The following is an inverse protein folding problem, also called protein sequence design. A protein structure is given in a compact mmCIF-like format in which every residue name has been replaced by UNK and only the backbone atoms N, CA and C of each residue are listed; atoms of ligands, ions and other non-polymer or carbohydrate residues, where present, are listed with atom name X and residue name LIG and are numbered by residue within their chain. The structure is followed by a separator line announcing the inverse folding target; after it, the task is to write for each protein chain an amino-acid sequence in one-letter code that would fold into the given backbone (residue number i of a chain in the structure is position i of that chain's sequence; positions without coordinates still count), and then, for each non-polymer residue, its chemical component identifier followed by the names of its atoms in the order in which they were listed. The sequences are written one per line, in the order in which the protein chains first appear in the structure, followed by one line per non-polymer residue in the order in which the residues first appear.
data_IF_371544683265
#
_entry.id   IF_371544683265
#
_cell.length_a   1.000
_cell.length_b   1.000
_cell.length_c   1.000
_cell.angle_alpha   90.00
_cell.angle_beta   90.00
_cell.angle_gamma   90.00
#
_symmetry.space_group_name_H-M   'P 1'
#
loop_
_entity.id
_entity.type
_entity.pdbx_description
1 polymer ?
#
# COMPACT_ATOMS: atom_id res chain seq x y z
N UNK A 1 -17.57 -1.76 13.30
CA UNK A 1 -16.57 -1.27 13.76
C UNK A 1 -15.90 0.13 13.85
N UNK A 2 -15.38 0.99 14.33
CA UNK A 2 -15.26 2.22 14.42
C UNK A 2 -13.55 1.99 14.57
N UNK A 3 -12.71 2.87 14.16
CA UNK A 3 -11.03 3.06 14.77
C UNK A 3 -10.85 4.08 15.27
N UNK A 4 -10.31 4.22 16.16
CA UNK A 4 -9.82 4.80 17.74
C UNK A 4 -8.53 6.37 16.85
N UNK A 5 -9.35 7.03 15.78
CA UNK A 5 -8.28 7.94 15.39
C UNK A 5 -8.08 9.03 16.84
N UNK A 6 -8.30 9.28 17.40
CA UNK A 6 -8.19 10.06 18.86
C UNK A 6 -7.31 9.96 19.59
N UNK A 7 -6.43 8.69 19.52
CA UNK A 7 -5.26 8.15 19.74
C UNK A 7 -4.34 8.82 19.39
N UNK A 8 -4.10 8.85 18.49
CA UNK A 8 -2.69 9.17 17.23
C UNK A 8 -3.36 11.03 16.69
N UNK A 9 -4.06 11.31 17.64
CA UNK A 9 -4.24 12.88 17.25
C UNK A 9 -5.12 12.94 15.95
N UNK A 10 -6.34 12.67 15.50
CA UNK A 10 -6.71 12.29 14.49
C UNK A 10 -6.35 11.58 13.23
N UNK A 11 -5.37 10.95 13.70
CA UNK A 11 -4.98 9.20 12.31
C UNK A 11 -4.57 8.42 13.13
N UNK A 12 -4.78 7.20 12.34
CA UNK A 12 -4.11 5.96 12.79
C UNK A 12 -3.07 5.73 11.49
N UNK A 13 -2.05 4.88 12.02
CA UNK A 13 -1.06 3.76 10.88
C UNK A 13 -1.88 3.35 10.17
N UNK A 14 -1.38 3.15 8.55
CA UNK A 14 -1.86 2.46 7.95
C UNK A 14 -0.47 1.72 6.97
N UNK A 15 -0.08 0.88 6.78
CA UNK A 15 0.64 -0.86 6.37
C UNK A 15 0.10 -0.82 5.37
N UNK A 16 0.95 -0.69 4.11
CA UNK A 16 0.49 -1.23 3.19
C UNK A 16 1.60 -1.96 2.63
N UNK A 17 0.61 -3.99 2.09
CA UNK A 17 1.62 -4.96 1.79
C UNK A 17 0.96 -5.45 1.00
N UNK A 18 1.57 -6.05 -0.08
CA UNK A 18 1.77 -6.61 -1.10
C UNK A 18 1.02 -7.80 -0.83
N UNK A 19 -0.82 -8.48 -1.18
CA UNK A 19 -1.50 -9.12 -0.97
C UNK A 19 -0.67 -10.90 -1.53
N UNK A 20 0.22 -10.97 -2.59
CA UNK A 20 0.77 -12.10 -3.05
C UNK A 20 2.15 -12.85 -2.41
N UNK A 21 3.06 -11.29 -2.21
CA UNK A 21 4.69 -11.75 -1.81
C UNK A 21 4.43 -11.75 0.19
N UNK A 22 3.42 -10.83 0.52
CA UNK A 22 3.59 -10.45 1.57
C UNK A 22 4.93 -9.21 1.97
N UNK A 23 5.21 -8.71 1.14
CA UNK A 23 6.46 -8.06 1.06
C UNK A 23 5.66 -6.28 2.08
N UNK A 24 6.44 -5.74 2.69
CA UNK A 24 5.42 -4.48 3.66
C UNK A 24 6.11 -3.29 2.32
N UNK A 25 5.28 -2.74 1.52
CA UNK A 25 5.34 -1.81 0.47
C UNK A 25 5.78 -0.51 0.92
N UNK A 26 4.87 0.51 1.87
CA UNK A 26 5.04 1.78 2.86
C UNK A 26 4.24 1.85 3.54
N UNK A 27 4.47 2.99 4.39
CA UNK A 27 3.68 3.22 5.74
C UNK A 27 3.19 4.56 5.46
N UNK A 28 2.32 4.76 6.02
CA UNK A 28 1.47 6.27 5.71
C UNK A 28 0.47 6.13 6.64
N UNK A 29 -0.36 7.63 7.09
CA UNK A 29 -0.68 8.23 8.20
C UNK A 29 -2.35 8.46 7.19
N UNK A 30 -3.43 8.17 8.07
CA UNK A 30 -4.83 7.99 7.11
C UNK A 30 -5.76 8.65 8.05
N UNK A 31 -6.21 9.70 8.26
CA UNK A 31 -7.48 10.64 8.70
C UNK A 31 -8.75 9.92 8.11
N UNK A 32 -10.12 10.09 9.03
CA UNK A 32 -11.47 9.71 8.73
C UNK A 32 -11.49 9.85 7.74
N UNK A 33 -11.65 10.69 7.13
CA UNK A 33 -11.83 11.20 5.00
C UNK A 33 -11.00 9.96 4.25
N UNK A 34 -9.78 9.69 4.50
CA UNK A 34 -8.63 9.12 3.86
C UNK A 34 -9.31 7.36 4.23
N UNK A 35 -9.66 7.22 5.51
CA UNK A 35 -10.45 5.99 5.62
C UNK A 35 -11.50 5.32 5.20
N UNK A 36 -12.64 6.88 5.03
CA UNK A 36 -13.75 6.81 4.40
C UNK A 36 -13.38 6.65 2.46
N UNK A 37 -12.99 7.00 2.47
CA UNK A 37 -12.61 7.39 0.71
C UNK A 37 -12.08 5.75 0.16
N UNK A 38 -10.73 4.98 1.40
CA UNK A 38 -10.06 4.07 0.66
C UNK A 38 -11.16 2.76 0.71
N UNK A 39 -12.31 2.75 2.04
CA UNK A 39 -13.46 1.53 2.18
C UNK A 39 -14.58 2.08 0.82
N UNK A 40 -14.64 3.29 -0.19
CA UNK A 40 -15.56 3.62 -0.49
C UNK A 40 -15.58 3.40 -1.81
N UNK A 41 -13.77 3.78 -2.26
CA UNK A 41 -13.23 3.24 -3.71
C UNK A 41 -12.34 2.43 -4.27
N UNK A 42 -12.25 1.43 -2.71
CA UNK A 42 -11.78 -0.72 -2.79
C UNK A 42 -10.03 0.44 -3.23
N UNK A 43 -9.90 1.64 -2.94
CA UNK A 43 -8.46 1.81 -3.75
C UNK A 43 -7.88 2.71 -2.19
N UNK A 44 -6.69 2.45 -2.01
CA UNK A 44 -5.72 3.18 -0.87
C UNK A 44 -5.52 4.83 -1.01
N UNK A 45 -6.56 5.21 -0.34
CA UNK A 45 -6.44 6.75 -0.13
C UNK A 45 -5.60 7.01 1.53
N UNK A 46 -4.56 7.61 1.56
CA UNK A 46 -3.77 8.39 2.76
C UNK A 46 -4.42 9.35 2.86
N UNK A 47 -3.39 10.10 3.91
CA UNK A 47 -3.05 11.75 4.41
C UNK A 47 -2.18 12.14 4.51
N UNK A 48 -1.92 13.41 3.70
CA UNK A 48 -0.58 13.62 3.76
C UNK A 48 -0.16 14.72 4.64
N UNK A 49 0.38 14.60 5.62
CA UNK A 49 0.59 15.74 7.03
C UNK A 49 0.93 16.70 6.91
N UNK A 50 2.11 16.59 5.90
CA UNK A 50 2.68 17.97 5.14
C UNK A 50 2.31 18.78 4.41
N UNK A 51 0.78 18.27 3.65
CA UNK A 51 0.16 18.94 2.76
C UNK A 51 -1.10 19.24 2.92
N UNK A 52 -1.15 18.86 4.12
CA UNK A 52 -2.53 18.82 5.07
C UNK A 52 -4.02 18.46 3.66
N UNK A 53 -3.76 17.33 3.22
CA UNK A 53 -4.49 16.70 1.68
C UNK A 53 -4.54 15.47 2.09
N UNK A 54 -6.02 14.89 1.26
CA UNK A 54 -6.31 13.48 0.63
C UNK A 54 -5.13 13.27 -0.24
N UNK A 55 -4.70 12.02 -0.29
CA UNK A 55 -3.42 11.33 -1.44
C UNK A 55 -4.39 10.04 -1.70
N UNK A 56 -4.53 9.85 -3.02
CA UNK A 56 -5.32 8.91 -3.35
C UNK A 56 -3.76 8.00 -4.27
N UNK A 57 -3.49 6.67 -3.51
CA UNK A 57 -2.11 6.38 -4.23
C UNK A 57 -1.92 6.24 -5.74
N UNK A 58 -1.28 6.86 -6.83
CA UNK A 58 -1.20 6.48 -8.03
C UNK A 58 -2.07 7.38 -8.55
N UNK A 59 -2.97 8.14 -7.51
CA UNK A 59 -3.92 9.12 -8.81
C UNK A 59 -2.92 10.15 -9.99
N UNK A 60 -1.88 10.12 -9.86
CA UNK A 60 -0.81 10.93 -10.57
C UNK A 60 0.06 10.14 -11.37
N UNK A 61 0.66 9.29 -10.89
CA UNK A 61 1.19 8.04 -11.32
C UNK A 61 0.76 7.08 -12.46
N UNK A 62 -0.31 6.70 -12.15
CA UNK A 62 -0.64 5.48 -12.32
C UNK A 62 -0.49 4.03 -11.54
N UNK A 63 0.77 4.30 -10.58
CA UNK A 63 0.92 3.31 -9.44
C UNK A 63 -0.47 2.87 -8.47
N UNK A 64 -1.40 2.74 -8.84
CA UNK A 64 -2.16 2.49 -7.81
C UNK A 64 -2.11 1.30 -6.47
N UNK A 65 -3.13 1.54 -5.66
CA UNK A 65 -3.03 0.03 -4.58
C UNK A 65 -4.82 -0.38 -4.38
N UNK A 66 -5.04 -1.35 -4.90
CA UNK A 66 -6.36 -1.78 -5.28
C UNK A 66 -6.42 -2.85 -3.53
N UNK A 67 -7.08 -2.55 -2.86
CA UNK A 67 -7.36 -3.25 -1.21
C UNK A 67 -7.97 -4.45 -1.63
N UNK A 68 -7.23 -5.26 -1.03
CA UNK A 68 -7.91 -6.48 -1.34
C UNK A 68 -8.57 -7.27 0.06
N UNK A 69 -7.70 -6.83 0.93
CA UNK A 69 -7.89 -7.33 2.49
C UNK A 69 -7.70 -5.99 3.50
N UNK A 70 -8.31 -6.20 4.73
CA UNK A 70 -7.75 -4.93 5.72
C UNK A 70 -8.15 -5.91 6.68
N UNK A 71 -6.84 -5.32 7.96
CA UNK A 71 -6.78 -6.05 9.07
C UNK A 71 -6.68 -4.90 9.94
N UNK A 72 -7.00 -4.63 10.98
CA UNK A 72 -7.28 -4.10 12.53
C UNK A 72 -6.36 -4.42 13.37
N UNK A 73 -5.62 -3.91 14.19
CA UNK A 73 -5.00 -4.48 14.96
C UNK A 73 -5.85 -4.51 16.35
N UNK A 74 -5.65 -4.65 17.80
CA UNK A 74 -5.90 -4.83 18.72
C UNK A 74 -6.86 -3.65 19.69
N UNK A 75 -6.30 -2.61 19.22
CA UNK A 75 -6.40 -1.15 20.28
C UNK A 75 -6.98 -0.21 19.22
N UNK A 76 -7.32 -0.37 17.77
CA UNK A 76 -8.16 0.16 16.29
C UNK A 76 -7.08 1.31 16.16
N UNK A 77 -5.67 1.50 16.82
CA UNK A 77 -5.05 2.93 16.00
C UNK A 77 -4.14 2.44 15.10
N UNK A 78 -4.53 1.14 14.39
CA UNK A 78 -3.92 0.99 13.40
C UNK A 78 -4.09 0.03 11.77
N UNK A 79 -4.06 0.00 11.20
CA UNK A 79 -4.49 -0.80 10.03
C UNK A 79 -3.35 -1.42 8.78
N UNK A 80 -3.81 -3.02 8.76
CA UNK A 80 -2.76 -3.41 7.52
C UNK A 80 -3.56 -3.61 6.29
N UNK A 81 -3.05 -2.50 5.39
CA UNK A 81 -3.85 -2.77 4.09
C UNK A 81 -3.42 -3.97 3.24
N UNK A 82 -3.75 -5.41 3.22
CA UNK A 82 -3.15 -6.31 1.98
C UNK A 82 -3.74 -5.80 0.16
N UNK A 83 -2.63 -5.21 -0.24
CA UNK A 83 -3.11 -4.47 -1.46
C UNK A 83 -2.54 -5.46 -2.60
N UNK A 84 -3.15 -5.26 -4.12
CA UNK A 84 -2.54 -5.96 -5.06
C UNK A 84 -2.04 -4.29 -5.39
N UNK A 85 -0.38 -4.37 -5.73
CA UNK A 85 -0.02 -3.22 -6.25
C UNK A 85 0.13 -3.41 -8.02
N UNK A 86 -0.04 -1.61 -8.41
CA UNK A 86 0.20 -1.27 -9.75
C UNK A 86 1.27 -0.88 -9.65
N UNK A 87 2.52 -1.12 -10.76
CA UNK A 87 3.50 -0.29 -10.78
C UNK A 87 4.73 -0.24 -9.63
N UNK A 88 4.78 1.19 -9.30
CA UNK A 88 6.13 0.90 -7.51
C UNK A 88 5.21 1.71 -6.70
N UNK A 89 5.12 1.27 -5.48
CA UNK A 89 5.05 1.80 -3.77
C UNK A 89 5.59 3.18 -4.14
N UNK A 90 7.09 2.66 -4.40
CA UNK A 90 7.63 4.03 -3.92
C UNK A 90 8.43 5.10 -4.94
N UNK A 91 8.67 6.59 -4.74
CA UNK A 91 8.41 7.43 -5.92
C UNK A 91 9.73 7.74 -6.73
N UNK A 92 11.00 6.78 -5.55
CA UNK A 92 12.08 7.11 -6.81
C UNK A 92 12.28 5.79 -7.21
N UNK A 93 11.55 4.81 -7.31
CA UNK A 93 11.41 3.46 -8.55
C UNK A 93 11.54 2.28 -8.04
N UNK A 94 11.58 2.45 -6.59
CA UNK A 94 11.28 0.94 -6.15
C UNK A 94 10.30 0.66 -5.93
N UNK A 95 9.97 -1.11 -5.61
CA UNK A 95 8.61 -1.52 -5.39
C UNK A 95 8.09 -1.12 -4.31
N UNK A 96 9.03 -1.14 -2.83
CA UNK A 96 8.86 -1.08 -1.88
C UNK A 96 9.71 0.45 -1.97
N UNK A 97 8.96 0.75 -0.45
CA UNK A 97 9.67 2.03 0.51
C UNK A 97 10.97 1.76 0.95
N UNK A 98 10.79 0.32 1.49
CA UNK A 98 11.64 -0.41 2.47
C UNK A 98 12.79 -0.98 1.96
N UNK A 99 13.09 -0.52 0.82
CA UNK A 99 14.50 -0.88 -0.21
C UNK A 99 15.79 -1.02 0.16
N UNK A 100 15.95 -0.51 1.76
CA UNK A 100 17.35 -0.68 2.44
C UNK A 100 16.84 -0.87 3.79
N UNK A 101 17.97 -1.54 3.75
CA UNK A 101 18.63 -2.82 5.06
C UNK A 101 19.76 -2.09 6.15
N UNK A 102 19.34 -2.43 7.14
CA UNK A 102 20.38 -2.14 8.08
C UNK A 102 20.52 -3.24 9.01
N UNK A 103 22.17 -3.97 8.74
CA UNK A 103 22.91 -5.03 9.41
C UNK A 103 23.76 -4.82 10.59
N UNK A 104 24.44 -5.46 11.08
CA UNK A 104 25.33 -5.06 11.70
C UNK A 104 26.54 -4.57 11.46
N UNK A 105 26.70 -4.74 10.42
CA UNK A 105 27.98 -3.98 9.08
C UNK A 105 27.36 -3.17 8.41
N UNK A 106 26.36 -2.43 8.75
CA UNK A 106 26.21 -1.32 7.99
C UNK A 106 24.77 -1.24 7.42
N UNK A 107 24.36 -0.10 6.52
CA UNK A 107 23.37 -0.24 5.32
C UNK A 107 23.72 -0.51 4.33
N UNK A 108 22.30 -1.64 3.64
CA UNK A 108 22.85 -2.36 2.65
C UNK A 108 21.35 -1.75 1.49
N UNK A 109 21.57 -1.52 0.22
CA UNK A 109 20.81 -0.67 -0.93
C UNK A 109 20.23 -2.49 -1.62
N UNK A 110 19.08 -2.21 -2.15
CA UNK A 110 18.16 -3.37 -2.63
C UNK A 110 17.83 -4.35 -1.93
N UNK A 111 17.07 -4.44 -1.15
CA UNK A 111 16.55 -5.58 -0.37
C UNK A 111 15.88 -6.34 -1.33
N UNK A 112 16.39 -8.17 -1.76
CA UNK A 112 16.31 -8.95 -2.25
C UNK A 112 14.70 -9.44 -2.10
N UNK A 113 13.53 -9.44 -2.38
CA UNK A 113 12.60 -10.39 -2.56
C UNK A 113 12.70 -11.67 -3.16
N UNK A 114 12.71 -12.78 -2.81
CA UNK A 114 12.84 -14.02 -3.62
C UNK A 114 12.21 -13.92 -4.88
N UNK A 115 12.57 -14.55 -5.90
CA UNK A 115 12.22 -14.35 -7.65
C UNK A 115 11.21 -15.42 -7.66
N UNK A 116 10.25 -15.92 -7.03
CA UNK A 116 9.52 -16.50 -7.31
C UNK A 116 8.22 -15.99 -6.94
N UNK A 117 8.42 -15.06 -5.72
CA UNK A 117 7.43 -13.83 -5.09
C UNK A 117 7.36 -13.38 -6.06
N UNK A 118 8.31 -13.03 -6.79
CA UNK A 118 8.39 -11.40 -8.12
C UNK A 118 7.44 -12.26 -8.92
N UNK A 119 7.45 -13.94 -9.56
CA UNK A 119 6.92 -14.08 -10.29
C UNK A 119 5.39 -14.16 -9.93
N UNK A 120 4.74 -14.63 -8.66
CA UNK A 120 3.33 -14.49 -8.32
C UNK A 120 2.87 -13.25 -8.44
N UNK A 121 3.56 -11.94 -8.41
CA UNK A 121 3.19 -10.57 -8.97
C UNK A 121 3.12 -10.12 -9.91
N UNK A 122 4.08 -10.19 -10.86
CA UNK A 122 4.09 -10.20 -12.72
C UNK A 122 2.80 -11.31 -13.11
N UNK A 123 2.66 -12.17 -12.70
CA UNK A 123 1.43 -12.72 -13.26
C UNK A 123 0.08 -12.31 -12.61
N UNK A 124 -0.13 -12.17 -11.35
CA UNK A 124 -1.23 -11.05 -11.25
C UNK A 124 -1.62 -9.55 -12.07
N UNK A 125 -0.02 -9.05 -12.54
CA UNK A 125 -0.29 -7.69 -13.59
C UNK A 125 -0.72 -8.35 -14.63
N UNK A 126 -0.09 -9.20 -15.35
CA UNK A 126 -0.73 -10.34 -16.44
C UNK A 126 -2.21 -10.23 -16.62
N UNK A 127 -2.61 -11.14 -15.54
CA UNK A 127 -4.06 -11.58 -15.40
C UNK A 127 -4.78 -10.07 -15.31
N UNK A 128 -4.60 -8.66 -14.74
CA UNK A 128 -5.20 -7.50 -14.60
C UNK A 128 -4.98 -6.74 -15.99
N UNK A 129 -4.09 -7.05 -16.72
CA UNK A 129 -4.47 -6.41 -18.04
C UNK A 129 -4.87 -7.19 -18.84
N UNK A 130 -5.07 -8.39 -18.97
CA UNK A 130 -6.23 -9.27 -19.68
C UNK A 130 -7.63 -9.26 -19.08
N UNK A 131 -8.01 -8.86 -17.90
CA UNK A 131 -9.49 -9.06 -17.41
C UNK A 131 -9.86 -7.13 -18.54
N UNK A 132 -9.05 -6.72 -18.49
CA UNK A 132 -9.35 -4.98 -18.84
C UNK A 132 -9.39 -5.11 -20.54
N UNK A 133 -8.55 -5.96 -21.21
CA UNK A 133 -9.00 -6.34 -22.48
C UNK A 133 -10.28 -7.20 -22.84
N UNK A 134 -10.50 -7.42 -22.05
CA UNK A 134 -12.39 -8.52 -22.28
C UNK A 134 -13.19 -7.64 -22.00
N UNK A 135 -13.07 -6.46 -21.31
CA UNK A 135 -14.27 -5.58 -21.29
C UNK A 135 -14.36 -4.59 -22.61
N UNK A 136 -13.90 -4.98 -23.81
CA UNK A 136 -13.86 -3.90 -24.65
C UNK A 136 -14.33 -4.87 -25.51
N UNK A 137 -15.60 -5.01 -25.61
CA UNK A 137 -16.23 -5.98 -26.54
C UNK A 137 -17.66 -5.65 -26.44
#
# INVERSE_FOLDING_TARGET
MELNFEKGGGFITAVAVCVYTKEVLMVASMNRESWKETLRSGYATYFSRSRNQLWKKGETSGHTQCVKEIRVDCDLDSVVLFVDQHGFACHVGFRSCFFRSLDRKGVRQGVVVPEALLKMDDLSEQMHQNSLSDNIL
#
